data_IF_274797866526
#
_entry.id   IF_274797866526
#
_cell.length_a   1.000
_cell.length_b   1.000
_cell.length_c   1.000
_cell.angle_alpha   90.00
_cell.angle_beta   90.00
_cell.angle_gamma   90.00
#
_symmetry.space_group_name_H-M   'P 1'
#
loop_
_entity.id
_entity.type
_entity.pdbx_description
1 polymer ?
#
# COMPACT_ATOMS: atom_id res chain seq x y z
N UNK A 1 -6.65 11.81 14.84
CA UNK A 1 -5.86 10.33 14.46
C UNK A 1 -4.64 10.99 13.71
N UNK A 2 -3.74 10.71 13.54
CA UNK A 2 -2.73 10.55 12.32
C UNK A 2 -3.11 9.83 11.03
N UNK A 3 -4.07 8.95 11.11
CA UNK A 3 -4.88 7.81 10.13
C UNK A 3 -6.07 7.33 10.79
N UNK A 4 -7.03 7.05 9.99
CA UNK A 4 -8.10 5.87 10.63
C UNK A 4 -7.80 4.52 11.26
N UNK A 5 -7.19 4.20 10.49
CA UNK A 5 -6.65 2.61 11.53
C UNK A 5 -5.35 2.12 10.29
N UNK A 6 -4.64 1.30 10.73
CA UNK A 6 -3.52 0.03 10.37
C UNK A 6 -3.80 -0.76 10.44
N UNK A 7 -3.50 -1.65 9.33
CA UNK A 7 -2.80 -3.28 9.34
C UNK A 7 -2.14 -3.96 8.80
N UNK A 8 -1.23 -5.30 9.24
CA UNK A 8 -0.96 -5.86 8.97
C UNK A 8 -1.57 -7.18 8.75
N UNK A 9 -1.06 -7.23 6.99
CA UNK A 9 -1.78 -8.75 6.46
C UNK A 9 -0.99 -9.06 5.21
N UNK A 10 -1.12 -10.85 5.63
CA UNK A 10 -0.87 -11.71 5.12
C UNK A 10 -1.40 -12.07 3.98
N UNK A 11 -1.00 -12.89 2.87
CA UNK A 11 -1.38 -13.43 1.96
C UNK A 11 -2.34 -14.23 2.00
N UNK A 12 -3.60 -14.88 1.76
CA UNK A 12 -4.07 -16.21 1.56
C UNK A 12 -3.21 -16.66 1.18
N UNK A 13 -2.51 -18.33 2.28
CA UNK A 13 -2.08 -19.29 1.49
C UNK A 13 -2.85 -20.24 1.20
N UNK A 14 -3.13 -20.46 0.15
CA UNK A 14 -4.03 -21.87 0.00
C UNK A 14 -2.20 -22.86 -0.06
N UNK A 15 -2.83 -23.45 1.09
CA UNK A 15 -1.46 -24.37 1.24
C UNK A 15 -0.93 -25.34 0.53
N UNK A 16 -0.51 -25.23 -0.89
CA UNK A 16 -0.11 -26.10 -2.16
C UNK A 16 1.28 -26.25 -1.54
N UNK A 17 1.54 -27.60 -0.72
CA UNK A 17 3.03 -28.11 -0.97
C UNK A 17 3.51 -28.14 -2.60
N UNK A 18 4.44 -27.50 -3.15
CA UNK A 18 5.18 -27.44 -3.98
C UNK A 18 6.20 -28.51 -3.35
N UNK A 19 6.20 -29.47 -3.63
CA UNK A 19 7.42 -30.58 -3.23
C UNK A 19 7.85 -30.46 -4.82
N UNK A 20 8.67 -30.27 -4.87
CA UNK A 20 9.69 -30.39 -6.13
C UNK A 20 9.85 -31.39 -6.35
N UNK A 21 9.20 -32.08 -7.30
CA UNK A 21 9.27 -33.76 -7.27
C UNK A 21 8.00 -34.23 -8.20
N UNK A 22 8.37 -35.11 -9.74
CA UNK A 22 7.34 -35.55 -10.20
C UNK A 22 6.09 -36.21 -9.47
N UNK A 23 5.38 -36.05 -10.01
CA UNK A 23 3.82 -37.09 -9.44
C UNK A 23 4.36 -38.24 -8.36
N UNK A 24 3.72 -38.58 -7.29
CA UNK A 24 2.74 -39.63 -7.04
C UNK A 24 2.15 -38.71 -5.82
N UNK A 25 0.88 -39.46 -5.45
CA UNK A 25 0.07 -39.40 -4.27
C UNK A 25 0.88 -40.28 -3.07
N UNK A 26 1.62 -39.90 -2.24
CA UNK A 26 1.57 -40.54 -1.28
C UNK A 26 1.43 -39.57 0.74
N UNK A 27 0.32 -40.40 0.90
CA UNK A 27 0.09 -40.22 2.23
C UNK A 27 0.85 -40.47 2.77
N UNK A 28 1.86 -39.85 4.05
CA UNK A 28 2.27 -39.96 5.12
C UNK A 28 2.25 -38.73 6.00
N UNK A 29 2.04 -39.21 7.06
CA UNK A 29 1.54 -38.42 8.43
C UNK A 29 2.55 -37.42 8.89
N UNK A 30 2.43 -36.15 8.78
CA UNK A 30 2.99 -35.18 9.49
C UNK A 30 1.97 -34.57 10.34
N UNK A 31 1.21 -34.37 11.23
CA UNK A 31 0.80 -34.12 12.27
C UNK A 31 1.36 -32.82 12.98
N UNK A 32 1.12 -31.45 12.05
CA UNK A 32 2.29 -30.20 12.32
C UNK A 32 1.04 -29.28 12.47
N UNK A 33 0.13 -28.92 13.74
CA UNK A 33 -1.07 -28.19 13.95
C UNK A 33 -0.48 -26.84 12.53
N UNK A 34 -0.94 -26.40 11.49
CA UNK A 34 -0.87 -25.15 10.74
C UNK A 34 -2.01 -24.39 11.23
N UNK A 35 -2.61 -23.82 12.18
CA UNK A 35 -3.76 -22.77 12.22
C UNK A 35 -3.86 -22.28 10.73
N UNK A 36 -5.17 -22.18 10.31
CA UNK A 36 -5.54 -21.09 9.85
C UNK A 36 -5.70 -19.85 10.37
N UNK A 37 -4.58 -18.80 10.59
CA UNK A 37 -4.12 -17.93 10.50
C UNK A 37 -5.11 -16.89 9.92
N UNK A 38 -5.89 -16.23 10.85
CA UNK A 38 -6.41 -15.31 9.90
C UNK A 38 -5.86 -14.17 9.08
N UNK A 39 -6.26 -13.78 8.37
CA UNK A 39 -5.13 -12.88 7.22
C UNK A 39 -5.27 -11.34 7.46
N UNK A 40 -5.36 -11.35 8.57
CA UNK A 40 -4.92 -9.96 9.38
C UNK A 40 -4.11 -10.16 11.18
N UNK A 41 -3.46 -10.18 10.42
CA UNK A 41 -2.00 -10.37 11.89
C UNK A 41 -2.13 -9.32 13.54
N UNK A 42 -2.36 -7.84 12.66
CA UNK A 42 -2.07 -6.92 13.82
C UNK A 42 -3.17 -5.44 13.11
N UNK A 43 -4.08 -5.05 13.90
CA UNK A 43 -4.71 -4.12 13.11
C UNK A 43 -4.77 -2.97 14.61
N UNK A 44 -4.82 -1.55 14.15
CA UNK A 44 -4.77 -0.50 15.19
C UNK A 44 -5.94 0.98 14.47
N UNK A 45 -7.00 1.21 15.47
CA UNK A 45 -7.40 0.90 16.49
C UNK A 45 -8.15 -0.25 16.13
N UNK A 46 -8.22 -1.34 17.61
CA UNK A 46 -8.81 -2.75 17.45
C UNK A 46 -10.37 -2.85 17.07
N UNK A 47 -10.65 -1.85 17.24
CA UNK A 47 -12.26 -1.35 16.35
C UNK A 47 -12.73 -0.74 15.54
N UNK A 48 -11.58 -0.56 14.61
CA UNK A 48 -11.76 -0.81 13.12
C UNK A 48 -12.29 -1.77 12.65
N UNK A 49 -13.38 -1.01 11.81
CA UNK A 49 -14.34 -1.89 10.58
C UNK A 49 -13.55 -2.06 8.89
N UNK A 50 -14.60 -2.82 8.36
CA UNK A 50 -14.29 -3.06 6.92
C UNK A 50 -12.89 -3.35 6.77
N UNK A 51 -11.73 -3.84 7.22
CA UNK A 51 -10.26 -4.20 7.02
C UNK A 51 -10.63 -5.61 6.05
N UNK A 52 -11.49 -6.56 5.95
CA UNK A 52 -11.39 -8.17 5.59
C UNK A 52 -11.33 -7.49 3.69
N UNK A 53 -12.10 -6.58 2.94
CA UNK A 53 -11.46 -6.02 1.59
C UNK A 53 -10.13 -5.28 1.47
N UNK A 54 -9.55 -4.79 2.62
CA UNK A 54 -8.22 -4.33 2.22
C UNK A 54 -6.97 -5.66 1.44
N UNK A 55 -6.92 -6.87 2.14
CA UNK A 55 -6.52 -7.86 1.15
C UNK A 55 -6.46 -7.59 0.11
N UNK A 56 -7.34 -7.40 -1.00
CA UNK A 56 -7.25 -7.23 -2.34
C UNK A 56 -7.03 -6.17 -2.87
N UNK A 57 -6.75 -4.81 -1.76
CA UNK A 57 -5.83 -4.23 -2.58
C UNK A 57 -4.28 -3.84 -1.89
N UNK A 58 -4.10 -4.28 -0.93
CA UNK A 58 -2.53 -4.96 -0.64
C UNK A 58 -2.02 -5.93 -1.52
N UNK A 59 -2.96 -7.05 -2.24
CA UNK A 59 -2.16 -7.96 -3.05
C UNK A 59 -2.76 -8.26 -4.70
N UNK A 60 -3.04 -6.78 -5.38
CA UNK A 60 -4.09 -7.22 -6.35
C UNK A 60 -3.70 -7.81 -7.62
N UNK A 61 -2.27 -8.29 -7.23
CA UNK A 61 -1.40 -9.07 -8.38
C UNK A 61 -1.24 -10.50 -7.56
N UNK A 62 -1.37 -10.96 -7.14
CA UNK A 62 -1.29 -12.10 -6.28
C UNK A 62 -1.62 -13.59 -7.25
N UNK A 63 -2.81 -13.30 -7.98
CA UNK A 63 -3.22 -14.54 -9.04
C UNK A 63 -2.84 -14.25 -9.93
N UNK A 64 -2.76 -14.92 -11.02
CA UNK A 64 -2.77 -14.79 -12.74
C UNK A 64 -4.15 -15.03 -13.32
N UNK A 65 -4.67 -14.70 -14.51
CA UNK A 65 -5.64 -14.96 -14.94
C UNK A 65 -6.39 -16.18 -14.66
N UNK A 66 -5.96 -16.84 -14.25
CA UNK A 66 -6.57 -18.42 -14.15
C UNK A 66 -6.34 -18.70 -13.22
N UNK A 67 -6.29 -18.03 -11.61
CA UNK A 67 -6.47 -17.72 -10.32
C UNK A 67 -5.47 -18.74 -10.23
N UNK A 68 -3.91 -18.77 -10.23
CA UNK A 68 -2.71 -19.39 -9.95
C UNK A 68 -1.87 -18.58 -9.20
N UNK A 69 -1.32 -18.75 -8.22
CA UNK A 69 -0.40 -17.74 -7.59
C UNK A 69 0.73 -17.21 -8.24
N UNK A 70 0.90 -16.35 -8.58
CA UNK A 70 2.01 -15.59 -9.16
C UNK A 70 3.49 -15.63 -9.06
N UNK A 71 4.51 -16.13 -8.95
CA UNK A 71 5.95 -16.33 -8.05
C UNK A 71 6.01 -14.57 -8.04
N UNK A 72 5.84 -14.23 -6.75
CA UNK A 72 6.24 -12.86 -6.27
C UNK A 72 7.48 -13.06 -5.99
N UNK A 73 7.82 -13.99 -5.55
CA UNK A 73 9.20 -14.37 -5.20
C UNK A 73 10.79 -14.11 -6.32
N UNK A 74 10.21 -13.39 -7.49
CA UNK A 74 11.18 -12.97 -8.53
C UNK A 74 11.71 -11.31 -8.02
N UNK A 75 10.81 -10.82 -7.53
CA UNK A 75 10.89 -9.45 -6.84
C UNK A 75 11.20 -9.01 -5.57
N UNK A 76 12.50 -8.74 -5.48
CA UNK A 76 13.12 -9.09 -4.23
C UNK A 76 13.22 -7.83 -3.64
N UNK A 77 12.36 -6.78 -4.00
CA UNK A 77 12.35 -5.42 -3.35
C UNK A 77 10.52 -4.84 -2.27
N UNK A 78 11.10 -4.25 -1.32
CA UNK A 78 10.40 -3.68 -0.93
C UNK A 78 9.11 -2.98 -1.31
N UNK A 79 8.18 -2.90 -2.05
CA UNK A 79 7.15 -2.06 -2.60
C UNK A 79 6.70 -1.37 -1.76
N UNK A 80 5.99 -0.20 -2.67
CA UNK A 80 4.83 1.00 -1.88
C UNK A 80 4.45 1.44 -2.91
N UNK A 81 3.03 1.56 -2.38
CA UNK A 81 2.27 1.90 -3.62
C UNK A 81 0.93 2.40 -3.01
N UNK A 82 -0.24 3.02 -3.56
CA UNK A 82 -0.99 3.36 -3.28
C UNK A 82 -2.24 2.93 -4.03
N UNK A 83 -3.78 3.10 -2.84
CA UNK A 83 -5.05 2.70 -3.42
C UNK A 83 -5.88 3.76 -3.32
N UNK A 84 -7.18 3.90 -4.20
CA UNK A 84 -8.45 4.87 -3.56
C UNK A 84 -9.49 4.11 -2.99
N UNK A 85 -9.92 4.23 -1.96
CA UNK A 85 -11.09 3.26 -1.46
C UNK A 85 -12.45 4.47 -1.84
N UNK A 86 -13.35 4.21 -2.27
CA UNK A 86 -14.61 5.34 -2.76
C UNK A 86 -15.64 4.40 -2.25
N UNK A 87 -16.12 5.21 -1.22
CA UNK A 87 -17.78 4.94 -0.66
C UNK A 87 -18.87 5.05 -1.39
N UNK A 88 -20.43 4.66 -0.99
CA UNK A 88 -21.15 4.81 -1.61
C UNK A 88 -21.57 6.39 -1.90
N UNK A 89 -20.90 7.37 -1.25
CA UNK A 89 -21.29 8.71 -1.02
C UNK A 89 -20.40 9.66 -2.20
N UNK A 90 -19.39 8.75 -2.67
CA UNK A 90 -18.24 9.29 -3.53
C UNK A 90 -17.53 10.02 -2.61
N UNK A 91 -17.30 9.75 -1.79
CA UNK A 91 -16.19 10.07 -0.37
C UNK A 91 -15.11 9.13 -0.54
N UNK A 92 -13.49 9.76 -1.02
CA UNK A 92 -12.42 8.76 -1.24
C UNK A 92 -11.48 8.51 0.14
N UNK A 93 -11.21 7.39 0.46
CA UNK A 93 -10.52 7.31 1.22
C UNK A 93 -8.98 6.42 0.73
N UNK A 94 -7.49 6.83 1.34
CA UNK A 94 -6.37 6.22 0.87
C UNK A 94 -5.95 4.90 1.58
N UNK A 95 -5.72 4.20 0.81
CA UNK A 95 -4.76 3.11 1.79
C UNK A 95 -3.37 3.66 0.92
N UNK A 96 -2.40 3.24 2.03
CA UNK A 96 -1.14 3.28 1.42
C UNK A 96 -0.07 2.20 1.98
N UNK A 97 0.18 1.57 1.31
CA UNK A 97 0.51 -0.16 1.39
C UNK A 97 1.92 -0.47 1.10
N UNK A 98 2.66 -0.42 2.27
CA UNK A 98 4.15 -1.04 1.81
C UNK A 98 4.42 -2.49 2.52
N UNK A 99 5.04 -3.32 1.45
CA UNK A 99 4.77 -4.69 0.70
C UNK A 99 6.06 -5.42 1.07
N UNK A 100 6.62 -6.33 1.74
CA UNK A 100 8.07 -6.61 1.68
C UNK A 100 7.44 -8.08 2.02
N UNK A 101 9.02 -8.85 2.14
CA UNK A 101 9.42 -10.25 2.38
C UNK A 101 9.58 -9.83 4.08
N UNK A 102 9.43 -10.91 5.14
CA UNK A 102 9.97 -10.80 6.42
C UNK A 102 9.64 -12.31 6.72
N UNK A 103 10.82 -13.14 7.31
CA UNK A 103 10.64 -15.01 7.60
C UNK A 103 10.26 -15.35 5.88
N UNK A 104 11.03 -14.54 5.09
CA UNK A 104 10.38 -15.40 3.90
C UNK A 104 9.20 -15.58 3.56
N UNK A 105 8.04 -14.72 4.17
CA UNK A 105 6.95 -14.70 4.26
C UNK A 105 6.15 -13.45 3.45
N UNK A 106 5.80 -13.28 1.98
CA UNK A 106 5.18 -11.92 1.71
C UNK A 106 4.14 -11.40 2.97
N UNK A 107 4.35 -9.95 3.03
CA UNK A 107 3.54 -9.08 4.25
C UNK A 107 3.18 -7.96 3.45
N UNK A 108 2.28 -7.18 4.34
CA UNK A 108 1.87 -5.85 3.61
C UNK A 108 1.39 -5.16 5.08
N UNK A 109 1.76 -4.15 5.26
CA UNK A 109 1.88 -2.76 5.59
C UNK A 109 1.43 -2.25 5.28
N UNK A 110 -0.65 -1.58 6.18
CA UNK A 110 -1.31 -1.05 5.05
C UNK A 110 -2.13 0.41 6.17
N UNK A 111 -1.85 1.58 6.04
CA UNK A 111 -2.60 2.47 6.34
C UNK A 111 -3.64 2.63 5.46
N UNK A 112 -4.84 2.96 6.15
CA UNK A 112 -6.27 4.12 5.75
C UNK A 112 -6.31 5.42 6.39
N UNK A 113 -6.39 6.01 5.67
CA UNK A 113 -6.50 7.53 5.89
C UNK A 113 -7.64 8.43 5.26
N UNK A 114 -8.27 9.14 5.27
CA UNK A 114 -9.15 10.40 4.42
C UNK A 114 -8.30 10.95 3.99
N UNK A 115 -7.43 11.53 4.62
CA UNK A 115 -5.95 12.39 4.29
C UNK A 115 -5.34 12.04 3.03
N UNK A 116 -4.93 12.88 2.28
CA UNK A 116 -4.02 12.20 1.40
C UNK A 116 -2.58 12.61 1.06
N UNK A 117 -1.61 12.35 2.43
CA UNK A 117 -0.32 12.74 2.91
C UNK A 117 0.51 11.72 2.50
N UNK A 118 0.93 11.15 1.16
CA UNK A 118 1.73 10.04 0.92
C UNK A 118 2.99 9.79 2.07
N UNK A 119 3.87 11.31 1.77
CA UNK A 119 5.14 11.22 2.37
C UNK A 119 5.28 11.21 4.05
N UNK A 120 4.00 11.36 4.51
CA UNK A 120 3.96 10.99 6.27
C UNK A 120 3.62 9.42 6.19
N UNK A 121 2.89 8.70 5.13
CA UNK A 121 2.56 7.22 5.43
C UNK A 121 3.54 6.82 5.05
N UNK A 122 4.06 7.22 4.02
CA UNK A 122 5.25 6.09 3.09
C UNK A 122 6.31 6.33 4.63
N UNK A 123 6.69 7.47 5.20
CA UNK A 123 7.77 7.47 6.21
C UNK A 123 7.31 6.87 7.10
N UNK A 124 6.03 6.68 7.71
CA UNK A 124 5.33 5.72 8.88
C UNK A 124 5.94 4.44 8.63
N UNK A 125 5.37 3.67 7.22
CA UNK A 125 4.89 2.44 7.06
C UNK A 125 6.86 1.87 6.54
N UNK A 126 7.52 2.49 6.07
CA UNK A 126 9.10 2.81 5.72
C UNK A 126 9.91 2.33 7.35
N UNK A 127 9.55 3.16 8.04
CA UNK A 127 10.19 2.94 9.58
C UNK A 127 9.27 1.46 10.05
N UNK A 128 8.14 1.58 10.19
CA UNK A 128 7.48 0.24 10.57
C UNK A 128 8.16 -1.02 9.62
N UNK A 129 8.39 -0.65 8.56
CA UNK A 129 9.06 -2.16 7.30
C UNK A 129 10.27 -2.31 8.36
N UNK A 130 11.14 -1.48 8.30
CA UNK A 130 12.84 -1.54 8.91
C UNK A 130 12.54 -2.22 9.73
N UNK A 131 11.59 -1.98 10.95
CA UNK A 131 11.62 -2.76 11.99
C UNK A 131 11.60 -4.30 11.84
N UNK A 132 10.33 -4.70 11.22
CA UNK A 132 10.13 -6.08 10.68
C UNK A 132 11.06 -6.54 10.62
N UNK A 133 12.27 -5.94 9.15
CA UNK A 133 12.93 -6.35 8.40
C UNK A 133 14.23 -6.39 9.27
N UNK A 134 14.41 -5.77 10.94
CA UNK A 134 15.37 -6.04 11.79
C UNK A 134 15.25 -6.99 13.17
N UNK A 135 13.69 -7.62 12.44
CA UNK A 135 12.87 -8.62 13.44
C UNK A 135 12.84 -8.30 14.59
N UNK A 136 12.20 -6.97 14.62
CA UNK A 136 11.84 -6.48 15.71
C UNK A 136 10.48 -5.85 15.38
N UNK A 137 9.27 -6.99 15.13
CA UNK A 137 8.41 -6.66 14.71
C UNK A 137 7.22 -6.39 15.76
N UNK A 138 7.45 -6.66 16.87
CA UNK A 138 6.52 -6.31 18.22
C UNK A 138 6.70 -4.60 18.53
N UNK A 139 8.25 -3.87 18.28
CA UNK A 139 8.37 -2.81 18.47
C UNK A 139 7.62 -2.30 17.08
N UNK A 140 7.51 -2.95 16.53
CA UNK A 140 7.03 -2.16 15.23
C UNK A 140 5.07 -2.06 15.63
N UNK A 141 4.49 -3.21 15.62
CA UNK A 141 3.27 -2.85 16.11
C UNK A 141 3.15 -1.61 17.08
N UNK A 142 3.91 -1.43 18.45
CA UNK A 142 3.71 -0.64 18.87
C UNK A 142 4.22 0.72 18.38
N UNK A 143 4.92 0.89 17.61
CA UNK A 143 5.84 2.30 17.10
C UNK A 143 4.39 3.06 16.38
N UNK A 144 3.26 1.68 15.52
CA UNK A 144 2.37 2.19 14.89
C UNK A 144 1.30 2.64 15.88
N UNK A 145 1.13 2.05 17.34
CA UNK A 145 0.30 2.38 18.20
C UNK A 145 0.48 3.79 18.63
N UNK A 146 1.58 3.92 19.28
CA UNK A 146 1.94 5.44 20.05
C UNK A 146 2.00 6.36 18.69
N UNK A 147 2.04 6.06 17.47
CA UNK A 147 2.37 7.38 16.49
C UNK A 147 0.77 8.05 16.44
N UNK A 148 -0.39 6.42 16.51
CA UNK A 148 -1.82 7.08 16.09
C UNK A 148 -2.83 8.06 16.84
N UNK A 149 -2.41 8.03 17.90
CA UNK A 149 -2.51 9.03 18.43
C UNK A 149 -2.39 10.51 18.40
N UNK A 150 -1.14 11.05 17.61
CA UNK A 150 -0.98 11.84 17.26
C UNK A 150 -2.15 12.90 16.33
N UNK A 151 -1.61 14.27 16.07
CA UNK A 151 -2.72 15.07 15.10
C UNK A 151 -1.92 15.20 13.47
N UNK A 152 -2.36 15.05 12.70
CA UNK A 152 -1.50 15.43 11.46
C UNK A 152 -1.10 16.46 11.85
N UNK A 153 0.00 16.77 11.04
CA UNK A 153 0.79 18.21 10.66
C UNK A 153 -0.40 19.27 10.18
N UNK A 154 -0.20 20.56 10.12
CA UNK A 154 -0.95 21.64 9.13
C UNK A 154 0.64 21.35 7.83
N UNK A 155 -0.21 22.37 6.96
CA UNK A 155 0.70 22.39 5.90
C UNK A 155 1.60 23.09 6.10
N UNK A 156 3.06 22.73 6.22
CA UNK A 156 4.09 23.28 6.48
C UNK A 156 4.54 23.55 7.44
N UNK A 157 3.82 22.86 8.62
CA UNK A 157 4.36 21.99 9.90
C UNK A 157 5.02 20.94 10.06
N UNK A 158 6.19 20.79 11.00
CA UNK A 158 6.70 20.04 11.57
C UNK A 158 6.70 19.39 12.94
N UNK A 159 5.87 18.10 13.08
CA UNK A 159 5.74 17.91 14.60
C UNK A 159 6.66 16.75 14.76
N UNK A 160 7.35 16.51 16.42
CA UNK A 160 7.77 15.67 16.80
C UNK A 160 7.55 14.93 17.49
N UNK A 161 7.75 13.48 17.78
CA UNK A 161 6.64 12.38 18.27
C UNK A 161 7.82 11.38 18.97
N UNK A 162 7.89 11.36 20.05
CA UNK A 162 8.54 10.32 21.15
C UNK A 162 7.96 9.13 20.87
N UNK A 163 8.41 8.06 20.50
CA UNK A 163 8.23 6.51 20.54
C UNK A 163 9.06 6.07 21.25
N UNK A 164 8.44 5.05 21.67
CA UNK A 164 9.47 3.65 22.59
C UNK A 164 10.46 3.24 21.86
N UNK A 165 9.81 2.63 20.74
CA UNK A 165 10.90 1.82 19.74
C UNK A 165 12.01 2.99 18.83
N UNK A 166 11.68 4.28 18.05
CA UNK A 166 12.40 4.66 17.50
C UNK A 166 12.79 6.20 18.31
N UNK A 167 12.45 6.74 19.26
CA UNK A 167 12.93 7.45 20.15
C UNK A 167 12.58 8.65 19.03
N UNK A 168 12.55 9.70 19.07
CA UNK A 168 12.60 11.16 18.35
C UNK A 168 12.22 11.11 16.83
N UNK A 169 10.63 11.05 17.00
CA UNK A 169 10.62 10.76 15.25
C UNK A 169 9.69 12.24 15.01
N UNK A 170 10.31 12.24 13.57
CA UNK A 170 10.20 13.76 12.92
C UNK A 170 8.99 13.49 11.97
N UNK A 171 8.18 14.34 11.96
CA UNK A 171 7.05 14.32 10.44
C UNK A 171 6.96 15.66 10.14
N UNK A 172 7.18 15.89 9.00
CA UNK A 172 6.82 17.35 8.09
C UNK A 172 5.81 17.04 7.40
N UNK A 173 5.29 18.01 6.91
CA UNK A 173 3.86 18.42 6.45
C UNK A 173 4.83 19.40 5.09
N UNK A 174 4.51 18.93 3.85
CA UNK A 174 4.73 20.16 2.80
C UNK A 174 3.75 20.97 2.93
N UNK A 175 4.25 22.50 2.25
CA UNK A 175 2.80 23.42 2.04
C UNK A 175 1.94 23.18 0.89
N UNK A 176 3.03 23.31 -0.16
CA UNK A 176 2.33 22.64 -1.67
C UNK A 176 2.34 20.99 -1.49
N UNK A 177 1.28 20.20 -1.64
CA UNK A 177 1.07 18.43 -1.25
C UNK A 177 2.11 18.42 -3.28
N UNK A 178 1.75 19.56 -4.39
CA UNK A 178 1.97 19.05 -5.08
C UNK A 178 3.21 18.86 -5.84
N UNK A 179 4.22 19.36 -4.85
CA UNK A 179 5.82 19.08 -4.96
C UNK A 179 5.92 17.49 -4.59
N UNK A 180 5.18 16.95 -3.93
CA UNK A 180 5.20 16.00 -3.01
C UNK A 180 4.55 14.38 -3.97
N UNK A 181 3.57 14.91 -4.75
CA UNK A 181 2.53 14.19 -5.76
C UNK A 181 3.05 14.34 -7.13
N UNK A 182 3.91 14.89 -7.45
CA UNK A 182 4.18 14.58 -9.05
C UNK A 182 5.66 14.62 -8.86
N UNK A 183 5.65 12.99 -9.20
CA UNK A 183 6.40 11.93 -9.67
C UNK A 183 7.31 11.92 -10.79
N UNK A 184 7.88 13.36 -11.08
CA UNK A 184 8.81 13.97 -12.18
C UNK A 184 9.64 12.38 -12.69
N UNK A 185 10.51 11.70 -11.57
CA UNK A 185 11.06 10.62 -12.86
C UNK A 185 10.39 9.84 -13.10
N UNK A 186 9.30 9.40 -12.31
CA UNK A 186 8.21 8.34 -13.23
C UNK A 186 7.72 9.59 -14.49
N UNK A 187 7.48 10.34 -14.45
CA UNK A 187 7.00 11.00 -15.50
C UNK A 187 7.67 11.32 -16.96
N UNK A 188 9.08 11.63 -16.49
CA UNK A 188 10.09 11.42 -17.44
C UNK A 188 10.46 10.65 -17.82
N UNK A 189 9.81 9.25 -17.82
CA UNK A 189 10.52 8.25 -18.35
C UNK A 189 9.26 8.03 -19.61
N UNK A 190 8.44 9.00 -19.81
CA UNK A 190 7.34 8.71 -20.69
C UNK A 190 8.30 9.88 -21.75
N UNK A 191 7.38 9.67 -23.12
CA UNK A 191 7.89 11.04 -23.96
C UNK A 191 6.55 12.29 -23.71
N UNK A 192 7.37 13.56 -24.44
CA UNK A 192 6.59 14.27 -24.51
C UNK A 192 5.05 14.58 -25.13
N UNK A 193 5.18 13.82 -26.08
CA UNK A 193 3.58 13.14 -26.82
C UNK A 193 2.57 12.37 -26.09
N UNK A 194 3.35 11.34 -25.12
CA UNK A 194 2.55 10.17 -24.17
C UNK A 194 2.13 11.18 -23.39
N UNK A 195 2.70 12.23 -22.67
CA UNK A 195 1.80 13.10 -21.61
C UNK A 195 1.17 13.81 -22.27
N UNK A 196 1.46 14.78 -23.62
CA UNK A 196 0.17 15.19 -24.16
C UNK A 196 -1.02 14.71 -24.08
N UNK A 197 -0.97 13.53 -24.84
CA UNK A 197 -1.90 12.56 -24.98
C UNK A 197 -2.44 12.53 -23.82
N UNK A 198 -2.12 11.64 -22.64
CA UNK A 198 -2.48 11.13 -21.89
C UNK A 198 -3.08 12.57 -20.97
N UNK A 199 -2.24 13.45 -20.86
CA UNK A 199 -2.99 14.79 -20.07
C UNK A 199 -4.28 15.62 -20.81
N UNK A 200 -4.04 15.89 -22.52
CA UNK A 200 -5.36 15.54 -23.06
C UNK A 200 -6.81 14.68 -22.73
N UNK A 201 -6.53 13.45 -22.89
CA UNK A 201 -7.46 12.09 -22.65
C UNK A 201 -8.55 12.76 -21.20
N UNK A 202 -7.43 13.13 -20.55
CA UNK A 202 -7.99 13.56 -19.07
C UNK A 202 -8.65 14.66 -19.06
N UNK A 203 -8.32 15.77 -20.02
CA UNK A 203 -9.10 17.09 -19.99
C UNK A 203 -10.30 16.96 -20.87
N UNK A 204 -10.26 15.77 -21.79
CA UNK A 204 -11.68 15.56 -22.27
C UNK A 204 -12.30 13.94 -21.95
N UNK A 205 -12.22 14.18 -20.47
CA UNK A 205 -13.00 13.39 -19.45
C UNK A 205 -13.07 11.43 -20.38
N UNK A 206 -12.13 11.32 -21.05
CA UNK A 206 -12.32 9.99 -21.32
C UNK A 206 -11.41 9.08 -20.42
N UNK A 207 -12.10 7.83 -20.82
CA UNK A 207 -11.64 6.14 -20.02
C UNK A 207 -10.02 6.42 -20.12
N UNK A 208 -9.36 6.29 -19.07
CA UNK A 208 -8.09 5.64 -19.32
C UNK A 208 -8.05 4.45 -18.30
N UNK A 209 -6.88 3.47 -18.73
CA UNK A 209 -6.64 2.42 -18.38
C UNK A 209 -5.29 2.81 -18.41
N UNK A 210 -4.41 2.52 -17.25
CA UNK A 210 -3.02 2.56 -17.11
C UNK A 210 -2.61 1.03 -16.88
N UNK A 211 -1.61 0.33 -17.18
CA UNK A 211 -1.14 -1.03 -17.48
C UNK A 211 0.43 -1.13 -17.10
N UNK A 212 0.86 -1.34 -15.92
CA UNK A 212 2.32 -1.40 -15.21
C UNK A 212 2.29 -3.25 -14.83
N UNK A 213 4.16 -3.43 -14.70
CA UNK A 213 4.70 -4.13 -14.08
C UNK A 213 4.59 -3.64 -12.54
N UNK A 214 4.50 -3.07 -12.11
CA UNK A 214 5.09 -2.59 -10.91
C UNK A 214 3.59 -1.52 -10.40
N UNK A 215 3.38 -1.85 -8.80
CA UNK A 215 2.12 -0.99 -8.59
C UNK A 215 2.56 -0.26 -8.13
N UNK A 216 4.33 0.45 -7.50
CA UNK A 216 4.73 1.81 -7.11
C UNK A 216 4.78 2.72 -8.11
N UNK A 217 5.55 2.55 -9.51
CA UNK A 217 5.44 3.46 -10.09
C UNK A 217 4.05 3.57 -10.98
N UNK A 218 3.23 3.09 -11.25
CA UNK A 218 2.00 2.84 -11.62
C UNK A 218 1.22 4.20 -10.87
N UNK A 219 1.01 3.53 -9.60
CA UNK A 219 0.34 4.49 -9.15
C UNK A 219 0.69 5.86 -8.27
N UNK A 220 2.34 5.85 -8.38
CA UNK A 220 2.69 7.48 -8.91
C UNK A 220 2.47 8.35 -10.18
N UNK A 221 2.46 7.23 -11.54
CA UNK A 221 2.29 8.11 -12.64
C UNK A 221 0.66 8.57 -12.62
N UNK A 222 -0.15 7.57 -12.39
CA UNK A 222 -1.58 7.91 -12.11
C UNK A 222 -2.02 9.40 -11.47
N UNK A 223 -1.53 8.77 -10.46
CA UNK A 223 -1.85 10.37 -9.59
C UNK A 223 -1.13 11.64 -9.89
N UNK A 224 0.06 11.34 -10.37
CA UNK A 224 0.90 12.46 -10.87
C UNK A 224 0.09 13.00 -11.74
N UNK A 225 -0.81 12.48 -12.76
CA UNK A 225 -1.40 12.95 -13.96
C UNK A 225 -2.47 13.52 -13.45
N UNK A 226 -3.21 13.55 -12.50
CA UNK A 226 -4.78 13.39 -11.17
C UNK A 226 -3.67 14.94 -10.72
N UNK A 227 -2.86 15.18 -10.39
CA UNK A 227 -2.43 16.20 -9.64
C UNK A 227 -1.97 17.30 -10.67
N UNK A 228 -1.90 16.94 -11.88
CA UNK A 228 -1.50 17.97 -12.77
C UNK A 228 -3.12 18.62 -13.24
N UNK A 229 -4.23 18.51 -13.32
CA UNK A 229 -5.32 18.71 -13.33
C UNK A 229 -5.71 20.09 -12.21
N UNK A 230 -4.93 20.48 -11.00
CA UNK A 230 -4.71 21.50 -10.08
C UNK A 230 -5.21 23.13 -11.29
N UNK A 231 -6.19 23.85 -10.48
CA UNK A 231 -6.89 23.45 -9.32
C UNK A 231 -8.33 22.69 -9.39
N UNK A 232 -8.46 21.84 -10.71
CA UNK A 232 -9.22 21.14 -10.79
C UNK A 232 -9.21 19.35 -10.30
N UNK A 233 -9.80 18.96 -9.95
CA UNK A 233 -10.00 17.25 -9.85
C UNK A 233 -10.83 16.49 -10.31
N UNK A 234 -10.62 14.98 -10.33
CA UNK A 234 -10.80 14.20 -11.41
C UNK A 234 -12.54 13.92 -10.84
N UNK A 235 -13.76 14.16 -11.49
CA UNK A 235 -14.37 14.14 -11.13
C UNK A 235 -15.10 13.00 -11.03
N UNK A 236 -14.81 12.05 -11.87
CA UNK A 236 -15.51 10.15 -12.52
C UNK A 236 -14.60 9.65 -11.27
N UNK A 237 -15.15 7.78 -11.69
CA UNK A 237 -14.25 6.70 -11.05
C UNK A 237 -12.94 7.19 -11.07
N UNK A 238 -12.01 6.55 -9.94
CA UNK A 238 -10.70 6.80 -10.16
C UNK A 238 -10.40 5.49 -9.06
N UNK A 239 -9.97 4.75 -9.60
CA UNK A 239 -9.31 3.23 -9.33
C UNK A 239 -7.75 3.31 -9.32
N UNK A 240 -6.89 3.27 -8.72
CA UNK A 240 -5.33 3.36 -9.42
C UNK A 240 -4.92 2.10 -9.46
N UNK A 241 -5.63 1.20 -8.48
CA UNK A 241 -5.05 -0.35 -8.53
C UNK A 241 -6.93 -1.07 -8.60
N UNK A 242 -6.86 -1.81 -9.24
CA UNK A 242 -7.94 -2.99 -9.72
C UNK A 242 -7.28 -4.71 -9.40
N UNK A 243 -7.69 -5.06 -8.14
CA UNK A 243 -7.44 -6.20 -7.64
C UNK A 243 -8.09 -6.98 -8.67
N UNK A 244 -7.39 -8.16 -8.62
CA UNK A 244 -7.38 -9.69 -9.35
C UNK A 244 -8.62 -10.28 -8.91
#
# INVERSE_FOLDING_TARGET
TLYDYVVHILPEQEIGYFSNGNGCLLSSNFSQHLSTTAPIQFKYPPDAQDEATLRYFCFPDQLDSNNNPLSLAKKSTQEYFRFTLTNMHGVRQYGYCSRFFHKRILNALCIVSPFDMIEIYEKILSTATELFLSYKENEAKTFLEEIYHHRLPNRGDTIHITTSPVGLYTLKCEYDRRKVLIDSITLLNLSTETIIKIFSSILYEQKLIFIGNELGPLTRLINTFVCLLYPFSWPHTFVPILPA
#
